data_IF_156925649371
#
_entry.id   IF_156925649371
#
_cell.length_a   1.000
_cell.length_b   1.000
_cell.length_c   1.000
_cell.angle_alpha   90.00
_cell.angle_beta   90.00
_cell.angle_gamma   90.00
#
_symmetry.space_group_name_H-M   'P 1'
#
loop_
_entity.id
_entity.type
_entity.pdbx_description
1 polymer ?
#
# COMPACT_ATOMS: atom_id res chain seq x y z
N UNK A 1 25.13 14.75 -5.83
CA UNK A 1 23.85 14.27 -5.60
C UNK A 1 23.56 13.40 -4.37
N UNK A 2 23.01 13.51 -3.59
CA UNK A 2 22.94 12.04 -2.68
C UNK A 2 21.97 11.62 -2.76
N UNK A 3 22.17 10.82 -3.74
CA UNK A 3 21.25 9.46 -4.08
C UNK A 3 20.93 8.22 -2.67
N UNK A 4 21.84 8.92 -1.95
CA UNK A 4 21.91 8.04 -1.01
C UNK A 4 20.46 8.12 0.53
N UNK A 5 19.63 7.21 0.48
CA UNK A 5 18.79 7.80 1.50
C UNK A 5 17.79 6.47 1.60
N UNK A 6 17.70 5.88 0.70
CA UNK A 6 16.84 4.54 0.71
C UNK A 6 16.98 3.50 -0.71
N UNK A 7 16.27 2.12 -0.18
CA UNK A 7 16.18 1.24 -1.21
C UNK A 7 14.83 1.01 -1.36
N UNK A 8 14.58 0.26 -2.40
CA UNK A 8 13.05 -0.32 -2.82
C UNK A 8 13.04 -1.80 -2.71
N UNK A 9 11.98 -2.00 -1.40
CA UNK A 9 11.37 -3.58 -1.82
C UNK A 9 10.31 -2.92 -2.76
N UNK A 10 10.42 -4.40 -4.14
CA UNK A 10 9.92 -4.35 -5.04
C UNK A 10 9.06 -5.91 -5.26
N UNK A 11 7.86 -5.49 -5.44
CA UNK A 11 6.60 -6.55 -5.85
C UNK A 11 7.03 -7.21 -7.19
N UNK A 12 8.65 -7.28 -7.47
CA UNK A 12 8.94 -8.41 -8.81
C UNK A 12 8.59 -9.66 -8.29
N UNK A 13 9.03 -10.18 -9.50
CA UNK A 13 8.95 -12.04 -9.89
C UNK A 13 10.37 -12.70 -9.81
N UNK A 14 11.40 -13.40 -8.93
CA UNK A 14 11.01 -13.17 -7.57
C UNK A 14 11.16 -11.42 -7.31
N UNK A 15 10.09 -11.98 -5.52
CA UNK A 15 10.63 -10.07 -4.75
C UNK A 15 12.32 -9.54 -5.38
N UNK A 16 12.43 -8.39 -5.10
CA UNK A 16 13.70 -8.33 -5.33
C UNK A 16 13.84 -6.29 -4.77
N UNK A 17 15.23 -5.81 -4.31
CA UNK A 17 15.10 -4.84 -3.64
C UNK A 17 16.30 -4.16 -4.77
N UNK A 18 16.03 -3.14 -5.12
CA UNK A 18 16.23 -1.88 -5.92
C UNK A 18 17.08 -0.94 -5.22
N UNK A 19 18.81 -0.72 -5.51
CA UNK A 19 19.17 0.31 -5.00
C UNK A 19 18.90 1.47 -5.68
N UNK A 20 18.66 2.72 -5.58
CA UNK A 20 18.40 3.31 -6.69
C UNK A 20 19.51 4.49 -6.88
N UNK A 21 20.50 4.32 -6.12
CA UNK A 21 21.84 4.97 -6.49
C UNK A 21 22.30 4.83 -7.95
N UNK A 22 22.65 3.03 -8.02
CA UNK A 22 23.72 2.45 -8.49
C UNK A 22 22.99 1.95 -9.22
N UNK A 23 21.26 1.60 -9.25
CA UNK A 23 20.52 1.11 -10.37
C UNK A 23 20.56 -0.72 -10.48
N UNK A 24 21.07 -1.48 -9.33
CA UNK A 24 21.55 -2.54 -9.21
C UNK A 24 20.10 -3.07 -8.43
N UNK A 25 19.54 -4.51 -9.16
CA UNK A 25 18.25 -5.05 -8.24
C UNK A 25 18.96 -6.47 -7.78
N UNK A 26 19.25 -6.89 -6.70
CA UNK A 26 19.20 -7.99 -6.13
C UNK A 26 17.40 -8.82 -5.64
N UNK A 27 17.68 -10.08 -5.77
CA UNK A 27 16.68 -10.64 -5.40
C UNK A 27 16.77 -10.92 -3.67
N UNK A 28 15.18 -10.48 -3.28
CA UNK A 28 15.08 -11.21 -1.80
C UNK A 28 15.59 -12.07 -1.11
N UNK A 29 16.71 -12.42 -0.23
CA UNK A 29 16.53 -13.80 0.02
C UNK A 29 15.82 -14.64 0.84
N UNK A 30 15.97 -15.59 0.57
CA UNK A 30 14.46 -16.49 1.39
C UNK A 30 13.16 -15.97 0.42
N UNK A 31 13.30 -15.34 -0.34
CA UNK A 31 11.85 -15.18 -1.51
C UNK A 31 10.76 -16.41 -2.23
N UNK A 32 10.80 -17.11 -2.24
CA UNK A 32 9.68 -18.12 -3.40
C UNK A 32 10.46 -17.71 -4.41
N UNK A 33 10.83 -18.70 -5.02
CA UNK A 33 11.11 -19.06 -6.55
C UNK A 33 10.15 -19.67 -7.08
N UNK A 34 9.94 -19.09 -8.71
CA UNK A 34 9.21 -19.42 -9.49
C UNK A 34 8.10 -18.68 -10.48
N UNK A 35 6.69 -18.70 -10.85
CA UNK A 35 5.83 -17.80 -11.61
C UNK A 35 4.83 -17.91 -10.21
N UNK A 36 4.74 -16.81 -9.78
CA UNK A 36 4.26 -15.94 -8.67
C UNK A 36 4.19 -15.18 -8.70
N UNK A 37 2.58 -14.05 -8.15
CA UNK A 37 2.29 -12.92 -7.82
C UNK A 37 2.85 -12.06 -6.57
N UNK A 38 3.34 -11.36 -6.82
CA UNK A 38 4.36 -11.19 -4.97
C UNK A 38 3.36 -9.21 -4.92
N UNK A 39 3.39 -9.23 -3.47
CA UNK A 39 2.68 -7.68 -3.48
C UNK A 39 3.74 -7.59 -1.93
N UNK A 40 4.10 -6.35 -2.23
CA UNK A 40 4.58 -5.48 -0.40
C UNK A 40 3.92 -4.63 0.09
N UNK A 41 4.24 -4.54 1.57
CA UNK A 41 3.37 -3.05 2.26
C UNK A 41 4.71 -3.41 3.02
N UNK A 42 3.86 -2.10 3.90
CA UNK A 42 5.04 -1.40 5.36
C UNK A 42 4.38 -1.62 6.62
N UNK A 43 5.05 -2.12 7.25
CA UNK A 43 4.59 -2.05 8.63
C UNK A 43 5.92 -1.34 10.00
N UNK A 44 5.57 -0.32 10.07
CA UNK A 44 6.56 0.40 10.46
C UNK A 44 7.70 0.66 9.41
N UNK A 45 8.80 -0.06 10.22
CA UNK A 45 10.08 -0.12 9.63
C UNK A 45 10.52 -1.31 8.76
N UNK A 46 9.76 -2.00 8.71
CA UNK A 46 10.03 -3.60 8.39
C UNK A 46 9.06 -3.72 6.52
N UNK A 47 9.28 -3.72 5.74
CA UNK A 47 8.88 -4.66 4.35
C UNK A 47 8.42 -5.70 4.60
N UNK A 48 6.97 -6.17 4.37
CA UNK A 48 6.61 -7.26 4.22
C UNK A 48 6.21 -7.96 3.02
N UNK A 49 6.31 -8.77 2.36
CA UNK A 49 5.87 -9.64 1.30
C UNK A 49 5.06 -10.80 1.52
N UNK A 50 4.06 -10.73 0.41
CA UNK A 50 3.27 -11.38 0.23
C UNK A 50 3.59 -12.18 -1.04
N UNK A 51 3.23 -13.61 -1.41
CA UNK A 51 4.13 -14.42 -2.35
C UNK A 51 2.93 -15.10 -2.44
N UNK A 52 2.27 -15.57 -3.56
CA UNK A 52 1.28 -15.86 -4.37
C UNK A 52 1.75 -16.92 -5.01
N UNK A 53 1.59 -18.25 -4.95
CA UNK A 53 1.68 -19.46 -5.97
C UNK A 53 0.49 -18.97 -7.17
N UNK A 54 0.45 -19.37 -8.95
CA UNK A 54 -0.03 -19.15 -9.02
C UNK A 54 -0.88 -21.05 -9.58
N UNK A 55 -2.35 -20.84 -9.50
CA UNK A 55 -2.66 -22.35 -9.54
C UNK A 55 -3.52 -22.63 -10.72
N UNK A 56 -3.18 -21.13 -11.57
CA UNK A 56 -4.29 -21.10 -12.87
C UNK A 56 -4.23 -19.83 -13.57
N UNK A 57 -4.66 -19.02 -14.57
CA UNK A 57 -4.40 -17.92 -14.90
C UNK A 57 -5.23 -16.99 -14.13
N UNK A 58 -6.20 -17.32 -13.34
CA UNK A 58 -7.14 -16.78 -12.60
C UNK A 58 -7.04 -16.97 -11.21
N UNK A 59 -5.72 -18.11 -10.83
CA UNK A 59 -5.96 -18.64 -9.68
C UNK A 59 -4.83 -17.95 -8.82
N UNK A 60 -4.96 -17.59 -7.65
CA UNK A 60 -3.85 -17.53 -6.16
C UNK A 60 -4.25 -18.60 -5.49
N UNK A 61 -3.14 -19.38 -5.34
CA UNK A 61 -2.62 -19.84 -3.91
C UNK A 61 -2.67 -18.71 -2.57
N UNK A 62 -2.91 -18.94 -1.03
CA UNK A 62 -2.85 -18.38 -0.30
C UNK A 62 -1.47 -17.81 0.01
N UNK A 63 -1.07 -16.37 -0.16
CA UNK A 63 0.29 -15.66 -0.26
C UNK A 63 1.18 -16.00 1.30
N UNK A 64 2.19 -16.62 0.78
CA UNK A 64 3.54 -16.95 1.91
C UNK A 64 3.57 -15.56 2.22
N UNK A 65 3.57 -15.25 3.52
CA UNK A 65 3.79 -13.63 4.36
C UNK A 65 5.18 -13.76 4.99
N UNK A 66 6.01 -12.77 4.81
CA UNK A 66 7.30 -13.00 5.00
C UNK A 66 7.88 -11.74 5.29
N UNK A 67 7.71 -11.69 6.83
CA UNK A 67 8.78 -9.73 7.26
C UNK A 67 10.06 -10.33 7.14
N UNK A 68 10.78 -9.11 6.58
CA UNK A 68 12.23 -8.64 6.50
C UNK A 68 12.76 -7.36 7.76
N UNK A 69 13.75 -8.62 8.73
CA UNK A 69 13.69 -7.46 9.19
C UNK A 69 15.02 -6.47 9.17
N UNK A 70 16.27 -7.23 8.55
CA UNK A 70 16.75 -6.79 7.10
C UNK A 70 16.87 -7.30 5.88
N UNK A 71 16.43 -6.77 4.87
CA UNK A 71 16.54 -7.60 3.36
C UNK A 71 17.87 -7.99 2.96
N UNK A 72 18.90 -7.93 3.70
CA UNK A 72 19.83 -8.27 3.11
C UNK A 72 20.00 -9.67 3.82
N UNK A 73 18.92 -10.39 4.45
CA UNK A 73 19.10 -11.39 5.34
C UNK A 73 17.78 -12.21 5.61
N UNK A 74 17.78 -13.74 5.43
CA UNK A 74 16.34 -14.54 5.51
C UNK A 74 15.09 -13.61 6.25
N UNK A 75 13.85 -13.81 6.19
CA UNK A 75 12.74 -13.49 6.40
C UNK A 75 12.41 -14.40 7.34
N UNK A 76 11.76 -14.09 8.47
CA UNK A 76 10.51 -14.49 9.32
C UNK A 76 9.36 -14.83 8.41
N UNK A 77 9.17 -16.04 8.67
CA UNK A 77 7.80 -16.38 7.96
C UNK A 77 6.88 -16.51 8.65
N UNK A 78 5.93 -15.99 8.78
CA UNK A 78 4.53 -16.13 9.37
C UNK A 78 2.95 -16.63 9.16
N UNK A 79 3.40 -17.36 8.21
CA UNK A 79 2.58 -18.46 7.46
C UNK A 79 1.79 -18.41 6.08
N UNK A 80 0.42 -18.88 5.76
CA UNK A 80 0.17 -18.37 4.74
C UNK A 80 -1.23 -17.17 4.93
N UNK A 81 -1.97 -16.90 4.09
CA UNK A 81 -2.61 -15.68 4.41
C UNK A 81 -3.42 -15.12 2.86
N UNK A 82 -4.83 -14.85 2.78
CA UNK A 82 -5.02 -14.34 1.71
C UNK A 82 -5.59 -12.83 1.73
N UNK A 83 -4.93 -11.94 2.96
CA UNK A 83 -5.09 -10.51 3.23
C UNK A 83 -3.68 -10.32 4.12
N UNK A 84 -3.28 -9.22 4.18
CA UNK A 84 -2.39 -9.00 4.97
C UNK A 84 -2.63 -7.55 5.48
N UNK A 85 -2.55 -6.89 6.43
CA UNK A 85 -2.50 -5.67 6.73
C UNK A 85 -1.87 -5.27 8.38
N UNK A 86 -1.32 -4.13 8.16
CA UNK A 86 -0.52 -3.75 9.56
C UNK A 86 -1.33 -3.71 10.29
N UNK A 87 -0.79 -4.11 12.25
CA UNK A 87 -1.40 -3.62 13.38
C UNK A 87 -1.36 -2.09 13.59
N UNK A 88 -2.35 -1.38 14.14
CA UNK A 88 -2.08 0.07 14.69
C UNK A 88 -0.40 0.43 15.48
N UNK A 89 0.12 0.14 16.38
CA UNK A 89 0.90 -0.44 16.97
C UNK A 89 2.40 -0.56 15.90
N UNK A 90 1.91 -1.22 14.86
CA UNK A 90 3.18 -1.64 14.04
C UNK A 90 4.13 -2.47 14.26
N UNK A 91 3.92 -3.18 15.74
CA UNK A 91 4.47 -4.30 16.10
C UNK A 91 3.82 -6.04 15.36
N UNK A 92 3.36 -5.90 14.83
CA UNK A 92 2.39 -6.72 14.25
C UNK A 92 1.65 -6.74 12.65
N UNK A 93 0.76 -8.02 12.06
CA UNK A 93 -0.18 -7.88 11.18
C UNK A 93 -1.46 -8.56 11.00
N UNK A 94 -2.38 -8.28 11.34
CA UNK A 94 -3.61 -9.01 10.82
C UNK A 94 -3.75 -9.86 9.44
N UNK A 95 -3.99 -10.90 9.41
CA UNK A 95 -4.23 -11.74 8.84
C UNK A 95 -5.83 -12.40 8.13
N UNK A 96 -5.57 -12.43 7.12
CA UNK A 96 -7.36 -13.46 7.04
C UNK A 96 -6.48 -14.82 6.20
N UNK A 97 -6.42 -15.80 7.80
CA UNK A 97 -5.67 -17.07 6.99
C UNK A 97 -6.68 -17.97 6.68
N UNK A 98 -6.20 -18.59 5.94
CA UNK A 98 -6.93 -19.74 5.35
C UNK A 98 -6.35 -21.43 5.79
N UNK A 99 -7.60 -21.85 6.61
CA UNK A 99 -7.75 -22.57 7.54
C UNK A 99 -7.64 -24.32 6.57
N UNK A 100 -7.83 -23.99 5.40
CA UNK A 100 -8.89 -24.88 4.25
C UNK A 100 -10.38 -25.14 3.97
N UNK A 101 -10.78 -25.78 3.31
CA UNK A 101 -12.08 -26.51 3.21
C UNK A 101 -12.90 -24.62 3.57
N UNK A 102 -12.85 -23.33 2.61
CA UNK A 102 -13.20 -22.49 2.29
C UNK A 102 -13.95 -21.70 3.57
N UNK A 103 -12.74 -21.96 4.97
CA UNK A 103 -12.42 -22.00 6.49
C UNK A 103 -11.47 -20.71 6.40
N UNK A 104 -11.63 -19.29 7.03
CA UNK A 104 -10.70 -18.43 6.79
C UNK A 104 -10.94 -18.10 8.67
N UNK A 105 -9.53 -17.31 9.07
CA UNK A 105 -9.86 -16.80 10.09
C UNK A 105 -9.14 -15.47 9.90
N UNK A 106 -9.06 -14.57 11.03
CA UNK A 106 -8.90 -13.18 11.28
C UNK A 106 -8.00 -13.59 12.73
N UNK A 107 -6.54 -13.31 12.08
CA UNK A 107 -5.55 -13.55 12.98
C UNK A 107 -4.73 -12.38 13.16
N UNK A 108 -4.51 -12.15 14.74
CA UNK A 108 -2.92 -11.47 14.79
C UNK A 108 -2.03 -12.41 14.53
N UNK A 109 -1.16 -11.77 14.12
CA UNK A 109 0.63 -12.55 14.36
C UNK A 109 1.25 -10.91 14.40
N UNK A 110 2.32 -10.89 15.54
CA UNK A 110 3.23 -10.05 15.64
C UNK A 110 4.89 -10.33 14.49
N UNK A 111 5.36 -9.36 13.93
CA UNK A 111 6.43 -9.30 13.19
C UNK A 111 7.26 -10.53 13.39
N UNK A 112 7.31 -10.91 14.80
CA UNK A 112 8.47 -12.29 15.06
C UNK A 112 7.51 -13.92 15.13
N UNK A 113 6.40 -13.83 14.19
CA UNK A 113 6.00 -14.56 14.14
C UNK A 113 4.88 -15.39 15.35
N UNK A 114 4.88 -14.60 16.69
CA UNK A 114 3.82 -15.21 17.92
C UNK A 114 2.60 -14.41 17.26
N UNK A 115 1.46 -16.00 17.04
CA UNK A 115 0.29 -15.37 16.86
C UNK A 115 -0.26 -15.02 18.61
N UNK A 116 -1.14 -13.78 18.62
CA UNK A 116 -1.73 -13.34 20.31
C UNK A 116 -2.65 -14.42 20.78
N UNK A 117 -3.97 -14.78 19.70
CA UNK A 117 -4.71 -15.66 20.00
C UNK A 117 -5.00 -16.76 18.85
N UNK A 118 -6.55 -17.70 19.13
CA UNK A 118 -6.77 -18.66 18.12
C UNK A 118 -7.33 -17.71 16.80
N UNK A 119 -7.42 -16.55 17.05
CA UNK A 119 -8.26 -15.79 15.48
C UNK A 119 -9.57 -16.14 15.84
N UNK A 120 -10.66 -15.21 15.25
CA UNK A 120 -11.82 -15.74 15.14
C UNK A 120 -12.03 -16.14 13.23
N UNK A 121 -13.13 -16.85 13.19
CA UNK A 121 -13.96 -17.39 11.82
C UNK A 121 -14.03 -15.87 10.93
N UNK A 122 -13.62 -16.06 10.35
CA UNK A 122 -14.32 -14.60 8.67
C UNK A 122 -14.26 -15.64 7.44
N UNK A 123 -15.23 -14.82 6.48
CA UNK A 123 -14.98 -14.70 5.39
C UNK A 123 -14.05 -14.55 4.73
N UNK A 124 -13.34 -15.81 3.69
CA UNK A 124 -12.13 -16.09 2.71
C UNK A 124 -12.10 -14.99 2.12
N UNK A 125 -13.75 -14.35 1.80
CA UNK A 125 -12.86 -12.66 0.70
C UNK A 125 -12.66 -12.07 1.62
N UNK A 126 -12.71 -11.39 2.66
CA UNK A 126 -12.41 -10.72 3.79
C UNK A 126 -10.95 -9.88 3.18
N UNK A 127 -10.91 -8.62 2.81
CA UNK A 127 -9.60 -8.30 3.22
C UNK A 127 -8.87 -7.20 3.91
N UNK A 128 -8.00 -7.51 4.60
CA UNK A 128 -7.78 -6.74 6.03
C UNK A 128 -7.05 -5.72 5.43
N UNK A 129 -7.32 -4.14 5.55
CA UNK A 129 -6.66 -2.83 4.98
C UNK A 129 -5.27 -2.39 6.27
N UNK A 130 -6.14 -1.92 7.21
CA UNK A 130 -5.26 -1.44 8.65
C UNK A 130 -5.95 -1.58 9.74
N UNK A 131 -5.26 -1.69 10.97
CA UNK A 131 -5.64 -1.00 11.79
C UNK A 131 -5.33 -0.04 12.59
N UNK A 132 -6.04 0.87 13.11
CA UNK A 132 -6.33 2.04 14.03
C UNK A 132 -6.70 1.93 15.28
N UNK A 133 -6.14 3.03 15.59
CA UNK A 133 -7.01 3.09 17.20
C UNK A 133 -8.51 2.41 17.62
N UNK A 134 -9.30 3.15 16.56
CA UNK A 134 -10.56 3.13 16.59
C UNK A 134 -11.39 1.44 16.43
N UNK A 135 -10.55 0.83 15.49
CA UNK A 135 -10.52 -0.51 15.06
C UNK A 135 -9.84 -1.16 14.00
N UNK A 136 -10.26 -2.10 13.40
CA UNK A 136 -9.48 -2.74 12.24
C UNK A 136 -10.30 -2.56 10.97
N UNK A 137 -9.90 -1.82 9.35
CA UNK A 137 -10.51 -1.58 8.59
C UNK A 137 -10.34 -2.78 8.05
N UNK A 138 -11.63 -3.44 7.26
CA UNK A 138 -11.73 -4.55 6.44
C UNK A 138 -12.31 -4.10 5.33
N UNK A 139 -12.39 -4.79 4.07
CA UNK A 139 -13.32 -4.55 2.71
C UNK A 139 -13.98 -6.05 2.79
N UNK A 140 -15.31 -5.95 3.08
CA UNK A 140 -16.22 -6.79 2.54
C UNK A 140 -16.42 -7.52 1.44
N UNK A 141 -16.20 -8.86 1.28
CA UNK A 141 -16.43 -9.15 -0.31
C UNK A 141 -15.53 -8.59 -1.01
N UNK A 142 -14.09 -8.90 -0.85
CA UNK A 142 -13.34 -8.06 -1.32
C UNK A 142 -13.29 -8.69 -2.71
N UNK A 143 -12.53 -7.73 -4.16
CA UNK A 143 -12.87 -8.48 -5.53
C UNK A 143 -14.02 -8.25 -6.07
N UNK A 144 -15.29 -8.13 -5.27
CA UNK A 144 -16.66 -8.20 -6.31
C UNK A 144 -17.05 -6.38 -6.07
N UNK A 145 -18.30 -6.58 -6.94
CA UNK A 145 -18.83 -4.97 -7.12
C UNK A 145 -19.43 -4.55 -5.76
N UNK A 146 -20.18 -5.77 -5.14
CA UNK A 146 -20.46 -5.63 -3.60
C UNK A 146 -19.64 -5.60 -2.56
N UNK A 147 -18.52 -5.25 -2.59
CA UNK A 147 -17.34 -5.07 -2.42
C UNK A 147 -17.43 -3.60 -1.20
N UNK A 148 -17.63 -3.32 0.44
CA UNK A 148 -17.38 -2.77 1.37
C UNK A 148 -16.57 -2.56 2.41
N UNK A 149 -16.45 -1.34 2.61
CA UNK A 149 -15.52 -1.09 3.54
C UNK A 149 -16.03 -0.75 5.22
N UNK A 150 -15.29 -1.40 5.89
CA UNK A 150 -16.32 -1.62 7.55
C UNK A 150 -15.07 -1.55 8.22
N UNK A 151 -15.56 -0.71 9.18
CA UNK A 151 -14.32 -0.85 10.46
C UNK A 151 -14.76 -1.78 11.59
N UNK A 152 -13.97 -2.85 12.04
CA UNK A 152 -14.53 -3.38 13.06
C UNK A 152 -13.90 -3.58 14.74
N UNK A 153 -14.44 -3.71 15.33
CA UNK A 153 -13.99 -4.45 16.20
C UNK A 153 -13.18 -6.01 16.15
N UNK A 154 -11.73 -6.03 16.23
CA UNK A 154 -11.02 -6.99 15.82
C UNK A 154 -11.32 -8.13 17.05
N UNK A 155 -11.54 -7.75 18.47
CA UNK A 155 -11.79 -8.81 19.51
C UNK A 155 -13.06 -9.29 19.46
N UNK A 156 -14.02 -8.92 19.47
CA UNK A 156 -15.32 -9.44 18.90
C UNK A 156 -15.99 -9.38 17.46
N UNK A 157 -15.42 -8.76 16.33
CA UNK A 157 -16.24 -9.01 15.33
C UNK A 157 -17.14 -7.79 14.90
N UNK A 158 -17.14 -7.26 15.86
CA UNK A 158 -18.38 -6.18 15.46
C UNK A 158 -18.17 -5.43 14.83
N UNK A 159 -18.95 -4.96 14.23
CA UNK A 159 -19.01 -3.83 13.23
C UNK A 159 -19.82 -2.44 13.55
N UNK A 160 -18.48 -1.65 13.68
CA UNK A 160 -18.40 -0.41 14.34
C UNK A 160 -18.82 1.19 13.32
N UNK A 161 -18.51 0.67 12.10
CA UNK A 161 -18.82 1.70 11.18
C UNK A 161 -19.02 0.90 9.52
N UNK A 162 -19.52 1.64 8.75
CA UNK A 162 -19.39 0.77 7.35
C UNK A 162 -19.20 2.76 6.51
N UNK A 163 -18.40 2.34 5.21
CA UNK A 163 -18.09 3.55 4.85
C UNK A 163 -18.19 3.06 2.82
N UNK A 164 -19.09 3.87 2.15
CA UNK A 164 -19.21 3.60 0.72
C UNK A 164 -17.45 3.03 0.41
N UNK A 165 -16.47 3.85 0.42
CA UNK A 165 -14.87 3.76 -0.12
C UNK A 165 -14.28 4.25 0.95
N UNK A 166 -13.66 3.55 1.43
CA UNK A 166 -12.16 4.36 1.80
C UNK A 166 -10.66 4.47 0.95
N UNK A 167 -10.32 5.69 0.50
CA UNK A 167 -9.11 5.36 -0.28
C UNK A 167 -8.10 5.06 0.62
N UNK A 168 -7.42 6.07 1.91
CA UNK A 168 -6.82 5.59 2.70
C UNK A 168 -6.94 6.10 4.25
N UNK A 169 -6.48 5.44 5.32
CA UNK A 169 -6.21 5.51 6.59
C UNK A 169 -5.17 5.73 7.25
N UNK A 170 -5.26 6.63 8.08
CA UNK A 170 -4.18 6.85 9.41
C UNK A 170 -4.45 6.52 10.35
N UNK A 171 -3.74 7.06 11.66
CA UNK A 171 -3.92 6.57 13.11
C UNK A 171 -5.36 7.79 13.06
N UNK A 172 -5.45 8.48 12.43
CA UNK A 172 -6.25 9.72 13.57
C UNK A 172 -7.82 9.88 11.84
N UNK A 173 -7.19 9.58 10.64
CA UNK A 173 -7.45 10.47 9.37
C UNK A 173 -8.03 8.92 8.85
N UNK A 174 -9.43 9.37 7.79
CA UNK A 174 -9.60 8.48 6.80
C UNK A 174 -10.52 9.33 5.36
N UNK A 175 -9.53 9.17 4.10
CA UNK A 175 -9.35 9.90 3.44
C UNK A 175 -10.62 8.90 2.81
N UNK A 176 -11.73 9.40 2.00
CA UNK A 176 -12.90 8.79 1.83
C UNK A 176 -13.25 9.47 0.56
N UNK A 177 -13.87 8.95 -0.97
CA UNK A 177 -14.43 9.03 -1.96
C UNK A 177 -15.60 9.20 -1.83
N UNK A 178 -16.12 10.31 -2.65
CA UNK A 178 -17.27 10.19 -2.66
C UNK A 178 -17.73 10.58 -4.35
N UNK A 179 -19.04 10.92 -4.43
CA UNK A 179 -19.54 10.99 -6.05
C UNK A 179 -18.73 11.64 -6.94
N UNK A 180 -18.19 13.51 -6.06
CA UNK A 180 -18.02 14.06 -6.97
C UNK A 180 -16.76 14.62 -6.25
N UNK A 181 -16.36 14.53 -4.72
CA UNK A 181 -15.40 15.16 -3.91
C UNK A 181 -14.73 13.67 -3.23
N UNK A 182 -14.08 14.58 -2.15
CA UNK A 182 -13.40 13.64 -1.06
C UNK A 182 -14.09 14.02 0.01
N UNK A 183 -13.78 13.71 1.20
CA UNK A 183 -14.03 13.78 2.53
C UNK A 183 -12.52 12.85 3.39
N UNK A 184 -12.29 14.13 4.27
CA UNK A 184 -11.53 13.70 5.47
C UNK A 184 -12.45 13.83 6.44
N UNK A 185 -12.31 12.45 7.42
CA UNK A 185 -12.93 11.96 8.83
C UNK A 185 -12.00 11.86 9.58
N UNK A 186 -12.78 12.89 10.29
CA UNK A 186 -11.95 12.66 11.85
C UNK A 186 -11.91 11.07 12.77
N UNK A 187 -11.36 10.83 13.07
CA UNK A 187 -11.31 9.26 14.22
C UNK A 187 -11.88 9.59 15.12
N UNK A 188 -11.43 10.69 16.10
CA UNK A 188 -11.57 10.63 17.52
C UNK A 188 -12.94 11.96 17.55
N UNK A 189 -13.15 12.26 16.77
CA UNK A 189 -14.65 12.86 17.08
C UNK A 189 -15.97 12.58 16.05
N UNK A 190 -15.42 12.18 15.16
CA UNK A 190 -16.69 11.44 13.61
C UNK A 190 -16.87 12.60 12.96
N UNK A 191 -15.88 13.63 13.02
CA UNK A 191 -16.14 14.61 12.29
C UNK A 191 -15.67 14.71 10.70
N UNK A 192 -16.53 14.84 9.77
CA UNK A 192 -16.62 14.67 8.24
C UNK A 192 -16.26 15.94 7.83
N UNK A 193 -14.98 16.23 6.99
CA UNK A 193 -14.98 17.55 6.18
C UNK A 193 -14.89 17.44 5.04
N UNK A 194 -15.35 18.36 4.08
CA UNK A 194 -15.40 18.44 2.50
C UNK A 194 -14.64 18.30 2.10
N UNK A 195 -13.52 18.48 1.17
CA UNK A 195 -12.41 18.50 0.41
C UNK A 195 -12.71 18.15 -1.27
N UNK A 196 -12.22 19.37 -1.86
CA UNK A 196 -12.68 19.11 -3.19
C UNK A 196 -11.59 18.24 -3.68
N UNK A 197 -12.17 17.84 -4.83
CA UNK A 197 -10.77 17.40 -5.81
C UNK A 197 -9.73 18.43 -6.64
N UNK A 198 -8.09 18.30 -6.66
CA UNK A 198 -7.42 18.95 -7.15
C UNK A 198 -8.05 18.63 -8.95
N UNK A 199 -8.19 17.64 -9.22
CA UNK A 199 -8.26 17.75 -10.73
C UNK A 199 -9.92 17.40 -11.21
N UNK A 200 -10.38 17.71 -12.13
CA UNK A 200 -11.33 17.52 -12.89
C UNK A 200 -11.47 16.29 -13.37
N UNK A 201 -10.78 15.99 -14.01
CA UNK A 201 -10.46 14.72 -14.55
C UNK A 201 -9.91 13.86 -14.20
N UNK A 202 -9.72 12.42 -14.62
CA UNK A 202 -8.34 11.04 -13.65
C UNK A 202 -9.39 10.46 -12.94
N UNK A 203 -9.12 9.54 -12.28
CA UNK A 203 -9.59 8.84 -11.48
C UNK A 203 -8.53 8.50 -10.55
N UNK A 204 -8.81 8.86 -8.74
CA UNK A 204 -8.30 8.02 -7.65
C UNK A 204 -7.43 6.77 -7.97
N UNK A 205 -6.48 6.68 -8.25
CA UNK A 205 -6.06 5.29 -8.01
C UNK A 205 -5.19 4.78 -6.90
N UNK A 206 -3.91 4.40 -6.88
CA UNK A 206 -3.12 4.63 -6.00
C UNK A 206 -3.08 5.34 -4.70
N UNK A 207 -2.96 5.41 -3.39
CA UNK A 207 -3.45 6.43 -2.57
C UNK A 207 -2.34 6.09 -0.96
N UNK A 208 -1.72 6.33 -0.95
CA UNK A 208 -0.54 6.45 0.14
C UNK A 208 -0.39 6.89 1.40
N UNK A 209 -0.50 6.89 2.77
CA UNK A 209 -0.69 8.28 3.87
C UNK A 209 1.14 7.94 3.86
N UNK A 210 1.45 9.07 4.01
CA UNK A 210 2.73 9.45 4.83
C UNK A 210 3.32 8.73 5.81
N UNK A 211 4.29 8.49 6.54
CA UNK A 211 5.16 7.33 7.80
C UNK A 211 4.43 8.32 8.76
N UNK A 212 4.01 9.74 8.99
CA UNK A 212 3.68 10.35 10.00
C UNK A 212 2.44 10.16 10.40
N UNK A 213 1.57 10.22 9.03
CA UNK A 213 -0.14 10.26 9.22
C UNK A 213 -0.43 11.30 8.90
N UNK A 214 0.10 12.31 8.34
CA UNK A 214 -0.52 14.15 8.44
C UNK A 214 -0.95 14.41 6.88
N UNK A 215 -0.23 13.66 6.04
CA UNK A 215 -0.30 13.87 4.80
C UNK A 215 -0.49 12.41 4.46
N UNK A 216 -1.20 12.74 2.72
CA UNK A 216 -1.36 11.49 1.93
C UNK A 216 -1.45 11.92 0.64
N UNK A 217 -0.71 11.14 -0.11
CA UNK A 217 0.15 11.31 -1.80
C UNK A 217 -1.23 10.56 -2.35
N UNK A 218 -1.78 11.63 -3.43
CA UNK A 218 -3.15 10.31 -4.43
C UNK A 218 -2.24 10.28 -5.39
N UNK A 219 -2.69 9.48 -6.11
CA UNK A 219 -2.72 9.38 -8.01
C UNK A 219 -3.72 9.52 -8.34
N UNK A 220 -3.77 10.25 -9.04
CA UNK A 220 -4.77 10.26 -10.68
C UNK A 220 -4.40 9.71 -11.55
N UNK A 221 -5.00 8.81 -11.92
CA UNK A 221 -4.65 8.34 -13.36
C UNK A 221 -6.14 8.37 -14.34
N UNK A 222 -5.24 8.88 -15.83
CA UNK A 222 -5.83 9.31 -16.94
C UNK A 222 -5.80 7.98 -17.66
N UNK A 223 -6.46 6.80 -18.30
CA UNK A 223 -6.31 6.18 -19.30
C UNK A 223 -6.77 6.71 -20.74
N UNK A 224 -6.76 7.91 -21.01
CA UNK A 224 -7.03 8.34 -22.44
C UNK A 224 -6.67 9.83 -22.18
N UNK A 225 -5.66 10.60 -21.66
CA UNK A 225 -5.56 12.08 -21.92
C UNK A 225 -5.67 12.54 -23.02
N UNK A 226 -6.59 13.88 -22.33
CA UNK A 226 -7.35 14.70 -23.51
C UNK A 226 -7.78 13.62 -24.73
N UNK A 227 -8.41 12.67 -24.23
CA UNK A 227 -8.92 11.83 -26.24
C UNK A 227 -7.95 11.14 -26.50
N UNK A 228 -7.36 11.00 -26.32
CA UNK A 228 -5.81 9.88 -27.02
C UNK A 228 -5.72 8.67 -26.39
N UNK A 229 -4.37 8.33 -26.92
CA UNK A 229 -4.07 6.52 -26.45
C UNK A 229 -3.19 6.85 -25.10
N UNK A 230 -2.72 8.12 -25.01
CA UNK A 230 -1.86 8.23 -24.08
C UNK A 230 -2.10 8.14 -22.50
N UNK A 231 -1.91 7.21 -21.79
CA UNK A 231 -1.59 7.44 -20.62
C UNK A 231 -1.14 8.09 -19.26
N UNK A 232 -2.01 8.81 -18.39
CA UNK A 232 -0.93 9.98 -17.77
C UNK A 232 -1.34 9.50 -16.09
N UNK A 233 -0.02 9.59 -15.23
CA UNK A 233 -0.36 9.91 -14.01
C UNK A 233 -0.13 11.03 -13.30
N UNK A 234 -1.05 11.79 -12.54
CA UNK A 234 -0.64 13.25 -11.91
C UNK A 234 -0.56 12.58 -10.37
N UNK A 235 0.41 13.50 -9.36
CA UNK A 235 0.33 13.07 -8.10
C UNK A 235 -0.63 14.59 -7.54
N UNK A 236 -1.22 14.47 -6.54
CA UNK A 236 -0.95 15.19 -5.42
C UNK A 236 -1.00 14.70 -3.75
N UNK A 237 -0.69 15.55 -3.14
CA UNK A 237 -0.37 15.16 -1.60
C UNK A 237 -1.34 16.12 -1.21
N UNK A 238 -2.30 15.59 -0.38
CA UNK A 238 -3.26 16.15 0.47
C UNK A 238 -3.04 16.71 2.16
N UNK A 239 -2.37 17.62 2.79
CA UNK A 239 -2.06 17.81 4.52
C UNK A 239 -3.73 17.61 4.90
N UNK A 240 -3.50 16.50 5.89
CA UNK A 240 -4.96 15.96 6.15
C UNK A 240 -5.12 17.25 7.77
N UNK A 241 -4.51 17.81 7.83
CA UNK A 241 -4.67 19.05 8.83
C UNK A 241 -5.64 20.41 8.39
N UNK A 242 -5.20 20.92 7.30
CA UNK A 242 -5.00 22.21 6.48
C UNK A 242 -6.45 22.31 5.57
N UNK A 243 -6.25 20.33 5.27
CA UNK A 243 -6.90 19.81 3.75
C UNK A 243 -6.93 20.72 2.21
N UNK A 244 -5.07 21.02 2.52
CA UNK A 244 -4.76 21.64 1.52
C UNK A 244 -4.35 21.15 0.48
N UNK A 245 -4.57 20.93 -1.51
CA UNK A 245 -3.44 19.90 -1.94
C UNK A 245 -2.34 20.91 -2.39
N UNK A 246 -1.11 20.08 -2.64
CA UNK A 246 -0.18 20.46 -3.25
C UNK A 246 -0.28 19.65 -4.22
N UNK A 247 0.46 20.16 -5.21
CA UNK A 247 0.19 19.51 -6.61
C UNK A 247 2.09 18.99 -6.68
N UNK A 248 2.42 17.60 -7.03
CA UNK A 248 3.93 17.22 -7.29
C UNK A 248 4.30 18.03 -8.50
N UNK A 249 5.33 18.44 -8.43
CA UNK A 249 5.91 19.37 -10.01
C UNK A 249 6.15 18.53 -10.91
N UNK A 250 6.23 19.09 -12.18
CA UNK A 250 6.44 17.98 -13.44
C UNK A 250 5.52 16.49 -13.37
N UNK A 251 4.35 16.74 -12.46
CA UNK A 251 3.19 15.93 -13.23
C UNK A 251 1.72 17.13 -14.08
N UNK A 252 1.16 15.82 -14.84
CA UNK A 252 0.73 14.83 -14.97
C UNK A 252 1.81 14.48 -15.96
N UNK A 253 2.54 13.08 -15.67
CA UNK A 253 3.44 12.60 -16.48
C UNK A 253 3.02 11.22 -17.64
N UNK A 254 3.17 11.37 -18.77
CA UNK A 254 3.23 9.94 -19.47
C UNK A 254 3.63 8.77 -19.51
N UNK A 255 2.98 7.59 -18.72
CA UNK A 255 3.62 6.77 -18.15
C UNK A 255 1.97 5.38 -18.38
N UNK A 256 2.39 4.11 -18.41
CA UNK A 256 1.36 2.92 -18.40
C UNK A 256 1.02 3.33 -16.75
N UNK A 257 0.00 3.42 -16.53
CA UNK A 257 -0.90 2.95 -15.36
C UNK A 257 -0.75 2.12 -14.29
N UNK A 258 -0.40 1.04 -14.79
CA UNK A 258 -0.65 -0.10 -14.43
C UNK A 258 0.70 -0.60 -13.67
N UNK A 259 1.90 0.22 -14.07
CA UNK A 259 3.52 0.48 -13.89
C UNK A 259 3.89 1.52 -12.77
N UNK A 260 2.75 2.32 -12.40
CA UNK A 260 3.35 3.50 -11.28
C UNK A 260 3.04 3.08 -9.98
N UNK A 261 4.32 3.35 -9.53
CA UNK A 261 3.92 3.02 -7.66
C UNK A 261 4.62 4.50 -6.80
N UNK A 262 3.68 4.80 -6.16
CA UNK A 262 4.10 5.45 -5.06
C UNK A 262 4.13 5.38 -3.63
N UNK A 263 5.38 5.85 -3.30
CA UNK A 263 5.67 5.57 -1.56
C UNK A 263 6.48 6.69 -0.83
N UNK A 264 6.41 6.75 0.72
CA UNK A 264 7.23 7.29 1.05
C UNK A 264 8.04 7.09 1.76
N UNK A 265 9.02 7.77 1.67
CA UNK A 265 10.63 7.22 2.84
C UNK A 265 10.29 7.45 3.60
N UNK A 266 11.48 7.25 4.95
CA UNK A 266 11.13 7.92 6.11
C UNK A 266 11.73 8.85 6.79
N UNK A 267 12.43 9.68 5.81
CA UNK A 267 13.05 10.98 5.88
C UNK A 267 11.75 12.16 5.51
N UNK A 268 10.39 11.26 5.29
CA UNK A 268 9.20 11.89 4.60
C UNK A 268 9.25 12.61 3.11
N UNK A 269 10.46 12.15 1.93
CA UNK A 269 9.99 12.04 1.02
C UNK A 269 9.36 11.16 -0.09
N UNK A 270 8.56 11.98 -1.32
CA UNK A 270 7.93 11.26 -1.37
C UNK A 270 8.39 10.32 -2.73
N UNK A 271 8.41 8.82 -3.21
CA UNK A 271 9.10 8.20 -3.78
C UNK A 271 8.04 8.07 -5.00
N UNK A 272 8.02 8.40 -6.53
CA UNK A 272 7.51 7.54 -7.50
C UNK A 272 8.27 6.85 -8.38
N UNK A 273 7.99 5.56 -8.70
CA UNK A 273 9.00 4.60 -9.88
C UNK A 273 7.57 3.95 -11.07
N UNK A 274 8.41 4.81 -11.62
CA UNK A 274 7.69 4.33 -13.36
C UNK A 274 8.58 3.60 -14.28
N UNK A 275 8.81 4.16 -15.47
CA UNK A 275 10.14 3.87 -16.65
C UNK A 275 11.61 4.07 -15.48
N UNK A 276 11.62 5.06 -14.77
CA UNK A 276 12.98 5.50 -13.48
C UNK A 276 12.21 5.41 -12.28
N UNK A 277 12.99 5.82 -11.05
CA UNK A 277 12.55 6.03 -10.11
C UNK A 277 13.13 7.47 -9.90
N UNK A 278 11.96 8.61 -9.05
CA UNK A 278 12.78 9.73 -8.60
C UNK A 278 12.14 9.76 -7.16
N UNK A 279 12.52 11.01 -6.36
CA UNK A 279 11.86 10.81 -5.18
C UNK A 279 11.84 12.82 -5.28
N UNK A 280 10.56 13.34 -4.25
CA UNK A 280 10.80 14.76 -4.20
C UNK A 280 10.05 14.66 -2.30
N UNK A 281 10.95 16.00 -2.12
CA UNK A 281 10.37 17.03 -0.96
C UNK A 281 9.35 17.75 -0.93
N UNK A 282 8.16 17.87 -0.26
CA UNK A 282 7.11 19.02 -0.91
C UNK A 282 7.98 20.45 -0.33
N UNK A 283 9.10 20.38 0.26
CA UNK A 283 9.73 22.18 0.04
C UNK A 283 10.62 22.17 -0.98
N UNK A 284 10.84 21.25 -1.84
CA UNK A 284 11.58 21.59 -2.93
C UNK A 284 10.53 21.87 -4.30
N UNK A 285 11.17 22.68 -5.39
CA UNK A 285 10.20 23.12 -6.34
C UNK A 285 10.81 21.76 -7.83
N UNK A 286 11.62 21.01 -7.55
CA UNK A 286 11.68 19.85 -8.60
C UNK A 286 11.73 18.37 -8.16
N UNK A 287 11.49 17.26 -8.37
CA UNK A 287 11.76 15.75 -8.27
C UNK A 287 13.74 15.72 -8.70
N UNK A 288 14.19 15.28 -7.72
CA UNK A 288 15.53 14.53 -7.86
C UNK A 288 15.04 13.10 -8.26
N UNK A 289 15.34 12.78 -10.11
CA UNK A 289 15.17 11.82 -10.82
C UNK A 289 16.85 11.35 -10.54
N UNK A 290 16.34 9.27 -10.73
CA UNK A 290 17.61 8.46 -10.72
C UNK A 290 16.88 7.51 -12.06
N UNK A 291 18.01 8.07 -12.85
CA UNK A 291 17.58 7.14 -14.47
C UNK A 291 18.23 5.59 -13.96
N UNK A 292 17.43 4.64 -13.71
CA UNK A 292 17.43 3.42 -13.23
C UNK A 292 16.43 3.03 -13.83
N UNK A 293 16.68 1.69 -14.92
CA UNK A 293 15.40 1.15 -15.36
C UNK A 293 14.96 0.04 -14.19
N UNK A 294 13.83 -0.02 -14.68
CA UNK A 294 13.08 -0.82 -13.51
C UNK A 294 12.45 -1.93 -14.27
N UNK A 295 12.43 -3.34 -13.41
CA UNK A 295 12.50 -4.81 -14.24
C UNK A 295 10.82 -4.68 -15.08
N UNK A 296 10.56 -4.91 -15.95
CA UNK A 296 9.28 -4.95 -16.69
C UNK A 296 8.53 -5.32 -16.05
N UNK A 297 8.31 -6.61 -15.72
CA UNK A 297 7.21 -7.31 -14.59
C UNK A 297 6.99 -7.10 -12.85
N UNK A 298 6.48 -6.35 -12.67
CA UNK A 298 6.45 -5.92 -11.00
C UNK A 298 4.83 -5.40 -10.95
N UNK A 299 4.67 -5.30 -10.14
CA UNK A 299 3.19 -4.75 -9.35
C UNK A 299 3.27 -3.08 -9.16
N UNK A 300 1.82 -2.50 -8.74
CA UNK A 300 1.98 -1.30 -8.71
C UNK A 300 2.63 -0.64 -6.95
N UNK A 301 2.82 -1.91 -6.53
CA UNK A 301 3.84 -1.80 -4.98
C UNK A 301 5.41 -2.00 -4.76
N UNK A 302 5.70 -0.55 -4.03
CA UNK A 302 6.94 -0.64 -3.29
C UNK A 302 7.01 -0.18 -2.23
N UNK A 303 8.02 -0.63 -1.48
CA UNK A 303 8.15 -0.17 0.12
C UNK A 303 9.73 0.63 -0.08
N UNK A 304 9.54 1.98 0.42
CA UNK A 304 10.85 2.77 0.48
C UNK A 304 11.31 1.98 1.88
N UNK A 305 12.71 1.97 2.08
CA UNK A 305 13.48 1.49 3.51
C UNK A 305 14.81 2.21 3.33
N UNK A 306 15.01 3.15 4.55
CA UNK A 306 16.47 3.58 4.86
C UNK A 306 17.83 2.55 4.80
N UNK A 307 18.25 3.30 3.94
CA UNK A 307 20.01 2.65 3.78
C UNK A 307 20.55 2.58 5.17
N UNK A 308 20.68 1.66 5.81
CA UNK A 308 21.79 1.43 6.75
C UNK A 308 22.92 1.31 6.85
#
# INVERSE_FOLDING_TARGET
MDYSGFRLVMSTSPPSMLDPATGVTTPLPGAPAGDRVNDVLRVGKFPVVLSAARCGPSCLEPSEVLVYGDPGNQPWKLGKARSVAPAADESGVWLIRDDGDDLCRLQYVSLLGAERDRGRPASCTTAVRQEVPKGLLITVNSGTASAEDVLIDPATGRALHQFPRVLAVTKERMLLAELTKFSVLDLRNDQRMPVERPVANGMPGMVVPSRDGYQVAVLFGDPAWAGTATQTADVWVLALDTLTWTHAPSTPIATPLKQVAIEWTEDGSLVIATDVVANWRLDRPRWTVVKTPLPAERNQRVVAIAQG
#
